data_IF_224485048322
#
_entry.id   IF_224485048322
#
_cell.length_a   1.000
_cell.length_b   1.000
_cell.length_c   1.000
_cell.angle_alpha   90.00
_cell.angle_beta   90.00
_cell.angle_gamma   90.00
#
_symmetry.space_group_name_H-M   'P 1'
#
loop_
_entity.id
_entity.type
_entity.pdbx_description
1 polymer ?
#
# COMPACT_ATOMS: atom_id res chain seq x y z
N UNK A 1 9.15 -17.11 45.63
CA UNK A 1 8.59 -16.25 44.93
C UNK A 1 9.14 -15.57 44.04
N UNK A 2 9.89 -16.34 43.16
CA UNK A 2 10.66 -15.58 41.88
C UNK A 2 10.43 -16.64 40.41
N UNK A 3 9.34 -17.49 40.63
CA UNK A 3 9.73 -18.44 39.45
C UNK A 3 8.28 -17.98 38.56
N UNK A 4 7.52 -17.16 39.49
CA UNK A 4 5.86 -17.09 38.76
C UNK A 4 5.98 -16.28 37.67
N UNK A 5 7.43 -15.13 37.04
CA UNK A 5 7.28 -14.10 36.68
C UNK A 5 8.00 -14.25 35.11
N UNK A 6 8.43 -15.35 34.73
CA UNK A 6 8.88 -15.66 33.93
C UNK A 6 8.00 -16.41 33.18
N UNK A 7 7.34 -17.15 33.64
CA UNK A 7 5.84 -17.98 32.58
C UNK A 7 4.84 -17.21 31.84
N UNK A 8 4.16 -15.83 32.73
CA UNK A 8 3.33 -14.86 32.09
C UNK A 8 4.03 -14.31 30.65
N UNK A 9 5.78 -14.00 30.66
CA UNK A 9 6.06 -13.84 29.22
C UNK A 9 6.42 -14.50 28.05
N UNK A 10 6.13 -16.00 28.71
CA UNK A 10 5.88 -16.88 27.34
C UNK A 10 5.26 -17.24 26.54
N UNK A 11 3.74 -17.23 27.50
CA UNK A 11 2.31 -17.21 27.11
C UNK A 11 1.79 -16.12 26.79
N UNK A 12 1.84 -14.64 26.41
CA UNK A 12 1.74 -13.89 25.60
C UNK A 12 2.04 -13.88 24.13
N UNK A 13 3.43 -14.60 23.80
CA UNK A 13 3.51 -15.19 22.41
C UNK A 13 2.51 -16.42 21.76
N UNK A 14 2.05 -16.85 22.59
CA UNK A 14 1.16 -17.46 21.91
C UNK A 14 -0.08 -17.46 21.49
N UNK A 15 0.04 -16.61 20.62
CA UNK A 15 -1.57 -16.73 19.96
C UNK A 15 -2.08 -14.95 20.10
N UNK A 16 -1.36 -13.76 20.50
CA UNK A 16 -1.25 -12.79 20.05
C UNK A 16 -1.14 -12.15 18.78
N UNK A 17 -1.75 -10.95 18.21
CA UNK A 17 -1.67 -10.04 17.32
C UNK A 17 -0.58 -9.12 17.50
N UNK A 18 0.35 -8.93 16.05
CA UNK A 18 1.52 -8.31 16.63
C UNK A 18 1.07 -6.87 16.08
N UNK A 19 0.57 -6.28 17.26
CA UNK A 19 0.82 -4.93 17.76
C UNK A 19 1.35 -3.91 16.40
N UNK A 20 3.25 -3.85 16.20
CA UNK A 20 3.59 -3.01 15.69
C UNK A 20 3.64 -3.34 14.09
N UNK A 21 3.39 -4.56 13.80
CA UNK A 21 3.26 -4.82 12.12
C UNK A 21 1.37 -4.66 11.59
N UNK A 22 0.78 -4.21 12.65
CA UNK A 22 -0.65 -4.15 12.39
C UNK A 22 -0.74 -2.48 12.18
N UNK A 23 0.07 -1.89 13.18
CA UNK A 23 0.39 -0.33 12.80
C UNK A 23 1.03 0.10 11.87
N UNK A 24 2.32 -0.64 11.83
CA UNK A 24 3.13 -0.53 10.13
C UNK A 24 1.90 -0.61 9.13
N UNK A 25 1.73 -1.70 9.08
CA UNK A 25 0.42 -1.33 8.05
C UNK A 25 -0.88 -0.87 7.71
N UNK A 26 -0.87 -0.67 8.65
CA UNK A 26 -1.98 0.45 8.59
C UNK A 26 -2.35 2.06 8.40
N UNK A 27 -0.65 2.29 9.06
CA UNK A 27 0.10 3.89 8.74
C UNK A 27 0.05 3.74 7.29
N UNK A 28 0.89 2.47 6.49
CA UNK A 28 1.12 2.97 5.35
C UNK A 28 -0.12 3.54 4.32
N UNK A 29 -0.71 2.56 4.91
CA UNK A 29 -2.05 2.96 3.83
C UNK A 29 -2.68 4.30 4.14
N UNK A 30 -2.74 4.61 5.47
CA UNK A 30 -2.68 6.50 5.76
C UNK A 30 -1.99 7.06 5.18
N UNK A 31 -0.87 6.76 4.87
CA UNK A 31 0.60 7.85 4.18
C UNK A 31 0.00 7.88 2.96
N UNK A 32 -0.39 6.41 2.56
CA UNK A 32 -0.69 6.42 0.67
C UNK A 32 -2.09 7.08 0.45
N UNK A 33 -3.01 7.54 1.28
CA UNK A 33 -4.40 8.03 1.26
C UNK A 33 -3.92 9.49 1.05
N UNK A 34 -3.14 9.77 2.26
CA UNK A 34 -2.35 11.33 2.50
C UNK A 34 -1.53 12.04 1.02
N UNK A 35 -1.23 10.94 1.01
CA UNK A 35 -0.15 10.84 -0.32
C UNK A 35 -1.20 11.13 -1.72
N UNK A 36 -2.20 10.29 -2.31
CA UNK A 36 -3.26 10.48 -2.96
C UNK A 36 -3.59 11.98 -3.05
N UNK A 37 -3.86 12.60 -1.61
CA UNK A 37 -5.07 13.90 -1.70
C UNK A 37 -3.82 15.00 -1.53
N UNK A 38 -2.72 14.66 -0.94
CA UNK A 38 -1.74 15.80 -1.19
C UNK A 38 -0.65 16.21 -2.15
N UNK A 39 -0.60 15.20 -2.66
CA UNK A 39 0.81 15.23 -3.97
C UNK A 39 -0.26 14.93 -5.20
N UNK A 40 -1.19 14.86 -5.36
CA UNK A 40 -2.33 15.16 -6.93
C UNK A 40 -2.11 16.03 -7.18
N UNK A 41 -2.23 16.51 -8.44
CA UNK A 41 -1.81 17.92 -9.12
C UNK A 41 -2.77 17.18 -10.60
N UNK A 42 -4.14 18.00 -10.47
CA UNK A 42 -4.98 17.78 -11.47
C UNK A 42 -4.71 18.07 -12.91
N UNK A 43 -3.97 17.88 -14.05
CA UNK A 43 -4.16 19.11 -15.17
C UNK A 43 -5.35 18.97 -16.61
N UNK A 44 -5.40 19.81 -16.87
CA UNK A 44 -6.98 19.61 -17.53
C UNK A 44 -6.26 19.84 -19.08
N UNK A 45 -6.30 18.50 -20.04
CA UNK A 45 -5.69 18.78 -20.96
C UNK A 45 -7.24 18.87 -22.35
N UNK A 46 -7.00 18.73 -23.53
CA UNK A 46 -8.40 18.67 -24.24
C UNK A 46 -9.18 16.93 -24.10
N UNK A 47 -8.57 16.41 -23.65
CA UNK A 47 -9.02 15.31 -23.84
C UNK A 47 -9.31 14.85 -22.22
N UNK A 48 -9.20 15.71 -21.30
CA UNK A 48 -9.73 15.44 -19.94
C UNK A 48 -8.46 15.84 -19.13
N UNK A 49 -9.16 15.40 -17.55
CA UNK A 49 -8.23 15.36 -16.28
C UNK A 49 -7.20 14.34 -16.45
N UNK A 50 -5.54 14.62 -16.70
CA UNK A 50 -4.61 13.90 -16.11
C UNK A 50 -4.20 14.33 -14.73
N UNK A 51 -3.50 13.00 -14.19
CA UNK A 51 -2.62 13.51 -12.91
C UNK A 51 -1.55 13.49 -13.07
N UNK A 52 -1.04 14.49 -12.40
CA UNK A 52 0.57 15.37 -12.72
C UNK A 52 1.26 14.92 -10.45
N UNK A 53 2.41 15.32 -10.28
CA UNK A 53 2.79 14.60 -9.53
C UNK A 53 4.18 16.17 -8.81
N UNK A 54 3.38 17.18 -7.76
CA UNK A 54 4.38 18.41 -7.81
C UNK A 54 5.85 18.01 -7.63
N UNK A 55 6.22 16.54 -7.56
CA UNK A 55 7.71 16.30 -6.86
C UNK A 55 8.62 16.62 -8.53
N UNK A 56 7.93 16.36 -9.17
CA UNK A 56 8.71 16.68 -10.68
C UNK A 56 9.04 18.34 -11.21
N UNK A 57 8.59 19.31 -10.06
CA UNK A 57 8.23 20.88 -10.56
C UNK A 57 9.48 20.86 -9.35
N UNK A 58 9.87 20.57 -8.26
CA UNK A 58 10.68 21.13 -6.92
C UNK A 58 11.83 20.01 -6.51
N UNK A 59 12.95 21.04 -6.68
CA UNK A 59 14.29 20.32 -7.05
C UNK A 59 14.19 19.72 -5.73
N UNK A 60 14.86 18.53 -5.41
CA UNK A 60 15.18 17.14 -4.08
C UNK A 60 13.71 16.77 -3.74
N UNK A 61 13.06 17.26 -3.96
CA UNK A 61 11.26 16.52 -3.06
C UNK A 61 11.57 15.44 -3.89
N UNK A 62 12.06 14.93 -4.77
CA UNK A 62 11.98 13.01 -4.53
C UNK A 62 13.13 12.26 -3.69
N UNK A 63 13.73 13.02 -2.76
CA UNK A 63 14.16 12.44 -1.84
C UNK A 63 13.20 11.88 -0.54
N UNK A 64 12.35 12.53 -0.55
CA UNK A 64 11.44 12.43 0.25
C UNK A 64 10.12 11.12 -0.03
N UNK A 65 10.32 10.35 -1.26
CA UNK A 65 9.64 9.26 -1.75
C UNK A 65 10.46 8.15 -1.44
N UNK A 66 11.68 8.32 -0.81
CA UNK A 66 12.07 6.96 -0.41
C UNK A 66 11.54 6.77 1.05
N UNK A 67 11.28 8.10 1.88
CA UNK A 67 10.45 7.54 3.06
C UNK A 67 9.17 7.49 3.09
N UNK A 68 8.39 8.33 2.14
CA UNK A 68 6.93 8.33 1.93
C UNK A 68 6.13 7.39 0.99
N UNK A 69 7.30 6.90 -0.07
CA UNK A 69 6.96 5.62 -0.67
C UNK A 69 6.95 4.39 0.19
N UNK A 70 6.03 4.14 1.20
CA UNK A 70 5.27 3.11 1.89
C UNK A 70 4.87 1.70 1.72
N UNK A 71 5.02 1.75 0.17
CA UNK A 71 4.47 0.30 -0.35
C UNK A 71 5.32 -1.07 0.30
N UNK A 72 6.84 -0.87 -0.05
CA UNK A 72 7.48 -2.23 0.54
C UNK A 72 7.17 -2.57 2.23
N UNK A 73 7.20 -1.40 3.08
CA UNK A 73 6.39 -2.09 4.60
C UNK A 73 5.82 -2.27 4.68
N UNK A 74 4.35 -2.02 3.49
CA UNK A 74 3.23 -2.61 3.66
C UNK A 74 2.89 -4.09 3.46
N UNK A 75 3.96 -4.36 2.53
CA UNK A 75 3.98 -5.93 1.64
C UNK A 75 4.73 -6.70 2.97
N UNK A 76 5.70 -5.98 3.49
CA UNK A 76 6.81 -6.63 4.35
C UNK A 76 5.78 -7.46 5.77
N UNK A 77 5.09 -6.09 5.62
CA UNK A 77 4.37 -6.17 7.08
C UNK A 77 3.17 -7.26 6.95
N UNK A 78 2.34 -7.43 5.28
CA UNK A 78 1.50 -8.04 5.02
C UNK A 78 2.14 -9.62 4.91
N UNK A 79 3.58 -9.69 4.46
CA UNK A 79 3.64 -10.85 4.51
C UNK A 79 3.65 -11.90 5.90
N UNK A 80 4.21 -11.22 7.14
CA UNK A 80 4.37 -11.87 7.91
C UNK A 80 2.55 -12.05 8.53
N UNK A 81 1.51 -11.36 8.40
CA UNK A 81 0.23 -11.26 8.62
C UNK A 81 -0.15 -12.46 8.06
N UNK A 82 0.05 -12.49 6.36
CA UNK A 82 -0.63 -13.35 5.96
C UNK A 82 -0.42 -14.76 5.69
N UNK A 83 1.28 -15.06 6.20
CA UNK A 83 1.55 -16.10 6.61
C UNK A 83 1.25 -17.18 7.80
N UNK A 84 1.04 -16.04 9.13
CA UNK A 84 0.60 -16.76 10.74
C UNK A 84 -0.64 -17.02 10.29
N UNK A 85 -1.74 -16.31 8.87
CA UNK A 85 -3.19 -16.41 9.18
C UNK A 85 -3.08 -17.89 8.20
N UNK A 86 -2.31 -17.69 7.13
CA UNK A 86 -2.16 -19.42 6.41
C UNK A 86 -1.82 -20.67 7.30
N UNK A 87 -1.13 -20.30 8.37
CA UNK A 87 -0.53 -21.29 9.30
C UNK A 87 -2.02 -21.96 10.22
N UNK A 88 -2.13 -20.19 10.44
CA UNK A 88 -3.65 -20.78 11.73
C UNK A 88 -4.88 -21.55 10.86
N UNK A 89 -5.03 -21.46 9.28
CA UNK A 89 -5.93 -21.96 8.41
C UNK A 89 -5.75 -23.85 8.42
N UNK A 90 -4.06 -23.38 8.36
CA UNK A 90 -3.29 -24.94 7.88
C UNK A 90 -3.64 -25.92 9.22
N UNK A 91 -3.50 -25.30 10.48
CA UNK A 91 -3.49 -26.07 11.96
C UNK A 91 -4.94 -26.21 12.11
N UNK A 92 -6.33 -25.57 11.16
CA UNK A 92 -7.54 -26.36 11.36
C UNK A 92 -7.99 -27.29 10.44
N UNK A 93 -6.80 -27.49 9.33
CA UNK A 93 -7.32 -28.69 8.35
C UNK A 93 -7.93 -28.01 6.76
N UNK A 94 -7.61 -26.57 7.05
CA UNK A 94 -8.53 -25.94 5.82
C UNK A 94 -7.73 -26.23 4.30
N UNK A 95 -8.02 -26.47 3.56
CA UNK A 95 -7.47 -26.54 2.08
C UNK A 95 -7.63 -25.35 1.49
N UNK A 96 -6.06 -24.96 0.67
CA UNK A 96 -5.39 -23.76 0.12
C UNK A 96 -6.56 -23.37 -0.75
N UNK A 97 -7.34 -24.06 -1.39
CA UNK A 97 -8.24 -23.05 -2.39
C UNK A 97 -9.44 -22.64 -1.72
N UNK A 98 -10.10 -23.14 0.02
CA UNK A 98 -11.02 -22.40 0.52
C UNK A 98 -10.07 -21.11 0.62
N UNK A 99 -8.98 -20.73 1.46
CA UNK A 99 -8.39 -20.11 1.99
C UNK A 99 -8.22 -18.88 1.04
N UNK A 100 -7.69 -19.18 -0.16
CA UNK A 100 -7.70 -18.42 -1.23
C UNK A 100 -9.51 -17.92 -1.59
N UNK A 101 -10.19 -18.58 -2.36
CA UNK A 101 -11.90 -18.32 -2.31
C UNK A 101 -12.37 -17.11 -1.36
N UNK A 102 -11.37 -17.66 -0.23
CA UNK A 102 -12.34 -16.95 0.77
C UNK A 102 -11.83 -15.21 1.45
N UNK A 103 -10.45 -15.30 0.67
CA UNK A 103 -9.90 -13.64 0.73
C UNK A 103 -10.25 -13.05 -1.28
N UNK A 104 -10.60 -13.66 -1.42
CA UNK A 104 -10.71 -13.14 -3.07
C UNK A 104 -12.35 -12.70 -2.81
N UNK A 105 -13.54 -13.53 -2.52
CA UNK A 105 -14.32 -12.92 -2.04
C UNK A 105 -14.16 -11.33 -0.81
N UNK A 106 -13.73 -11.43 0.00
CA UNK A 106 -13.27 -10.76 1.01
C UNK A 106 -12.83 -9.31 0.64
N UNK A 107 -11.70 -9.43 -0.58
CA UNK A 107 -11.16 -8.51 -1.08
C UNK A 107 -11.98 -7.74 -2.35
N UNK A 108 -12.09 -8.61 -3.54
CA UNK A 108 -12.76 -8.30 -4.48
C UNK A 108 -14.08 -7.47 -4.70
N UNK A 109 -14.85 -8.38 -3.32
CA UNK A 109 -16.51 -7.87 -3.62
C UNK A 109 -16.29 -6.24 -3.26
N UNK A 110 -16.06 -5.41 -2.29
CA UNK A 110 -16.02 -4.28 -1.79
C UNK A 110 -15.35 -3.29 -3.07
N UNK A 111 -14.24 -4.41 -3.72
CA UNK A 111 -13.53 -3.43 -4.74
C UNK A 111 -14.81 -3.01 -6.06
N UNK A 112 -15.26 -4.71 -6.48
CA UNK A 112 -16.18 -4.59 -7.35
C UNK A 112 -17.89 -3.48 -6.88
N UNK A 113 -17.48 -3.11 -6.16
CA UNK A 113 -18.78 -2.27 -5.68
C UNK A 113 -18.57 -0.83 -6.34
N UNK A 114 -16.69 -0.58 -5.77
CA UNK A 114 -16.71 0.92 -6.12
C UNK A 114 -16.20 1.08 -7.43
N UNK A 115 -15.50 0.23 -8.16
CA UNK A 115 -15.98 0.22 -9.85
C UNK A 115 -17.22 0.04 -10.34
N UNK A 116 -18.07 -0.47 -10.14
CA UNK A 116 -19.48 -0.21 -9.99
C UNK A 116 -20.26 1.32 -10.46
N UNK A 117 -19.49 1.26 -8.97
CA UNK A 117 -20.50 2.91 -8.84
C UNK A 117 -19.71 4.04 -9.65
N UNK A 118 -18.28 3.91 -9.66
CA UNK A 118 -17.68 5.05 -10.11
C UNK A 118 -17.53 4.56 -11.49
N UNK A 119 -18.39 3.57 -12.16
CA UNK A 119 -18.41 3.13 -13.54
C UNK A 119 -19.69 3.79 -13.90
N UNK A 120 -20.54 3.99 -13.23
CA UNK A 120 -22.04 4.15 -13.28
C UNK A 120 -21.84 5.61 -13.59
N UNK A 121 -21.19 6.31 -12.54
CA UNK A 121 -20.89 7.57 -12.54
C UNK A 121 -20.72 8.13 -13.71
N UNK A 122 -19.49 7.78 -14.38
CA UNK A 122 -19.06 8.11 -15.59
C UNK A 122 -19.82 8.06 -16.87
N UNK A 123 -20.56 6.42 -16.57
CA UNK A 123 -21.86 6.65 -17.83
C UNK A 123 -22.56 7.76 -17.93
N UNK A 124 -23.36 7.68 -16.59
CA UNK A 124 -24.24 8.62 -16.69
C UNK A 124 -23.97 10.20 -17.13
N UNK A 125 -22.29 10.67 -16.42
CA UNK A 125 -21.84 12.15 -16.93
C UNK A 125 -21.83 12.10 -18.49
N UNK A 126 -21.46 10.59 -19.25
CA UNK A 126 -21.31 10.68 -21.10
C UNK A 126 -22.59 10.92 -21.34
N UNK A 127 -23.53 9.64 -20.87
CA UNK A 127 -24.86 9.86 -21.58
C UNK A 127 -26.12 10.95 -21.30
N UNK A 128 -25.82 11.75 -20.19
CA UNK A 128 -26.55 12.62 -20.06
C UNK A 128 -26.38 13.95 -20.15
N UNK A 129 -24.73 14.14 -20.11
CA UNK A 129 -24.03 15.54 -20.01
C UNK A 129 -23.15 15.94 -21.65
N UNK A 130 -23.07 14.82 -22.47
CA UNK A 130 -22.15 14.81 -22.99
C UNK A 130 -21.03 14.84 -22.93
N UNK A 131 -20.33 14.45 -21.68
CA UNK A 131 -19.04 14.71 -20.83
C UNK A 131 -18.21 13.48 -21.70
N UNK A 132 -17.68 13.83 -22.77
CA UNK A 132 -16.26 13.25 -23.37
C UNK A 132 -15.06 12.57 -22.57
N UNK A 133 -14.90 13.48 -21.42
CA UNK A 133 -14.13 12.65 -20.68
C UNK A 133 -14.07 11.94 -19.67
N UNK A 134 -15.12 11.33 -19.44
CA UNK A 134 -15.96 11.24 -18.40
C UNK A 134 -15.54 9.90 -17.89
N UNK A 135 -14.93 8.68 -19.55
CA UNK A 135 -14.11 7.32 -19.15
C UNK A 135 -12.70 8.00 -18.61
N UNK A 136 -12.14 9.12 -19.14
CA UNK A 136 -10.81 9.08 -18.65
C UNK A 136 -10.69 9.70 -17.00
N UNK A 137 -11.60 10.00 -16.25
CA UNK A 137 -11.94 10.56 -15.46
C UNK A 137 -12.57 9.14 -14.25
N UNK A 138 -13.30 8.49 -15.01
CA UNK A 138 -13.56 6.85 -14.10
C UNK A 138 -12.23 6.29 -13.83
N UNK A 139 -11.08 6.27 -14.81
CA UNK A 139 -9.87 5.46 -15.59
C UNK A 139 -8.72 5.77 -14.21
N UNK A 140 -8.59 7.43 -14.16
CA UNK A 140 -8.27 8.23 -13.15
C UNK A 140 -8.67 7.75 -12.14
N UNK A 141 -9.67 7.82 -11.72
CA UNK A 141 -10.25 7.18 -10.18
C UNK A 141 -10.04 5.90 -9.66
N UNK A 142 -10.47 5.34 -10.52
CA UNK A 142 -9.78 3.69 -10.60
C UNK A 142 -8.49 3.44 -10.53
N UNK A 143 -7.94 4.39 -10.91
CA UNK A 143 -5.93 3.98 -11.16
C UNK A 143 -5.28 3.14 -9.70
N UNK A 144 -5.88 3.54 -9.06
CA UNK A 144 -5.23 2.87 -7.43
C UNK A 144 -5.48 1.49 -7.15
N UNK A 145 -6.61 0.90 -7.60
CA UNK A 145 -7.07 -0.42 -7.63
C UNK A 145 -5.89 -1.36 -8.28
N UNK A 146 -4.97 -1.17 -9.13
CA UNK A 146 -3.82 -1.84 -9.30
C UNK A 146 -2.57 -2.48 -8.32
N UNK A 147 -3.03 -1.45 -7.48
CA UNK A 147 -2.26 -2.22 -6.17
C UNK A 147 -2.73 -3.18 -5.36
N UNK A 148 -5.20 -3.23 -5.65
CA UNK A 148 -5.26 -4.11 -5.09
C UNK A 148 -5.14 -5.35 -5.41
N UNK A 149 -4.99 -5.69 -7.11
CA UNK A 149 -5.15 -6.58 -7.51
C UNK A 149 -3.80 -7.06 -7.55
N UNK A 150 -2.58 -6.47 -7.32
CA UNK A 150 -1.33 -6.65 -7.36
C UNK A 150 -1.29 -7.77 -5.81
N UNK A 151 -1.65 -6.97 -4.63
CA UNK A 151 -2.13 -7.36 -3.42
C UNK A 151 -2.65 -8.97 -3.42
N UNK A 152 -4.34 -8.70 -4.12
CA UNK A 152 -4.41 -9.88 -3.77
C UNK A 152 -3.81 -11.47 -4.59
N UNK A 153 -3.20 -11.06 -5.86
CA UNK A 153 -2.20 -12.01 -6.37
C UNK A 153 -1.18 -12.63 -5.18
N UNK A 154 -0.50 -11.05 -4.57
CA UNK A 154 0.35 -12.00 -3.31
C UNK A 154 -0.30 -12.85 -2.57
N UNK A 155 -1.30 -12.42 -1.97
CA UNK A 155 -2.25 -12.94 -0.86
C UNK A 155 -2.19 -14.42 -1.63
N UNK A 156 -2.84 -15.03 -2.58
CA UNK A 156 -3.42 -15.72 -3.36
C UNK A 156 -2.06 -16.77 -2.95
N UNK A 157 -0.76 -16.04 -3.54
CA UNK A 157 0.33 -16.97 -3.44
C UNK A 157 1.12 -17.26 -2.31
N UNK A 158 0.70 -17.10 -1.37
CA UNK A 158 0.94 -17.32 0.22
C UNK A 158 1.07 -18.99 0.21
N UNK A 159 0.37 -19.68 0.30
CA UNK A 159 0.57 -20.62 0.21
C UNK A 159 1.65 -21.63 -0.87
N UNK A 160 2.13 -21.12 -2.06
CA UNK A 160 3.14 -21.54 -2.91
C UNK A 160 4.18 -20.89 -2.21
N UNK A 161 4.37 -19.69 -1.84
CA UNK A 161 5.86 -18.85 -0.61
C UNK A 161 5.77 -19.68 0.42
N UNK A 162 4.75 -20.33 1.22
CA UNK A 162 4.87 -20.86 2.32
C UNK A 162 5.68 -22.48 2.11
N UNK A 163 5.24 -23.17 1.22
CA UNK A 163 6.11 -24.51 0.35
C UNK A 163 7.57 -23.80 -0.22
N UNK A 164 7.82 -22.87 -0.78
CA UNK A 164 9.13 -22.44 -1.11
C UNK A 164 9.74 -22.23 -0.23
N UNK A 165 9.43 -21.91 0.71
CA UNK A 165 10.13 -21.61 2.10
C UNK A 165 10.79 -22.54 2.58
N UNK A 166 9.69 -23.45 3.17
CA UNK A 166 10.02 -24.62 3.78
C UNK A 166 11.04 -25.84 2.85
N UNK A 167 10.99 -25.56 1.57
CA UNK A 167 11.56 -26.03 0.87
C UNK A 167 12.90 -26.22 0.50
N UNK A 168 13.39 -24.66 0.37
CA UNK A 168 14.40 -23.83 0.15
C UNK A 168 15.17 -23.01 1.41
N UNK A 169 14.56 -23.10 2.24
CA UNK A 169 14.98 -21.83 2.80
C UNK A 169 14.99 -20.40 2.42
N UNK A 170 16.09 -20.12 3.17
CA UNK A 170 16.23 -18.32 2.72
C UNK A 170 17.05 -18.18 1.72
N UNK A 171 16.99 -19.49 0.66
CA UNK A 171 17.74 -19.38 -0.67
C UNK A 171 16.51 -18.46 -1.39
N UNK A 172 15.17 -18.79 -1.07
CA UNK A 172 14.44 -17.73 -2.03
C UNK A 172 14.51 -16.71 -2.29
N UNK A 173 14.66 -15.75 -1.57
CA UNK A 173 14.90 -14.55 -1.40
C UNK A 173 16.39 -14.33 -2.31
N UNK A 174 17.35 -14.91 -2.07
CA UNK A 174 18.34 -14.46 -2.51
C UNK A 174 18.55 -14.59 -4.09
N UNK A 175 17.69 -16.12 -4.78
CA UNK A 175 17.28 -16.39 -6.12
C UNK A 175 16.25 -15.24 -6.33
N UNK A 176 15.09 -14.94 -5.31
CA UNK A 176 13.91 -13.81 -5.68
C UNK A 176 14.99 -12.45 -6.25
N UNK A 177 15.66 -11.78 -5.63
CA UNK A 177 16.99 -10.94 -6.23
C UNK A 177 17.60 -10.94 -7.04
N UNK A 178 17.59 -12.14 -7.49
CA UNK A 178 18.98 -12.33 -8.81
C UNK A 178 17.73 -12.26 -10.00
N UNK A 179 16.21 -13.09 -9.81
CA UNK A 179 15.72 -12.29 -10.67
C UNK A 179 15.07 -11.42 -11.06
N UNK A 180 15.06 -10.38 -10.31
CA UNK A 180 14.16 -9.16 -10.19
C UNK A 180 15.56 -8.56 -11.12
N UNK A 181 16.56 -8.83 -10.53
CA UNK A 181 18.23 -8.22 -11.36
C UNK A 181 18.17 -8.82 -12.96
N UNK A 182 17.24 -10.00 -12.97
CA UNK A 182 17.30 -10.55 -14.08
C UNK A 182 16.63 -10.16 -15.32
N UNK A 183 15.29 -9.56 -15.01
CA UNK A 183 14.14 -9.35 -15.21
C UNK A 183 14.82 -7.56 -15.50
N UNK A 184 15.34 -6.76 -14.53
CA UNK A 184 16.16 -5.12 -14.73
C UNK A 184 16.80 -5.32 -16.12
N UNK A 185 17.62 -6.38 -16.12
CA UNK A 185 18.89 -6.48 -17.36
C UNK A 185 17.89 -7.07 -18.25
N UNK A 186 17.03 -7.44 -18.41
CA UNK A 186 16.26 -7.88 -20.04
C UNK A 186 15.51 -6.67 -20.38
N UNK A 187 15.05 -5.92 -19.54
CA UNK A 187 14.40 -4.83 -20.10
C UNK A 187 15.06 -3.98 -20.37
N UNK A 188 16.08 -3.32 -19.85
CA UNK A 188 16.63 -2.39 -20.27
C UNK A 188 18.32 -2.48 -20.91
N UNK A 189 18.60 -3.64 -21.16
CA UNK A 189 19.68 -4.24 -22.38
C UNK A 189 18.97 -4.80 -24.08
N UNK A 190 18.07 -5.43 -23.71
CA UNK A 190 17.71 -6.35 -24.30
C UNK A 190 16.57 -5.90 -25.09
N UNK A 191 15.69 -4.46 -24.42
CA UNK A 191 14.48 -4.00 -24.99
C UNK A 191 13.01 -4.83 -24.99
N UNK A 192 12.99 -5.48 -23.96
CA UNK A 192 12.09 -6.36 -23.56
C UNK A 192 11.24 -6.00 -22.23
N UNK A 193 10.57 -4.87 -22.80
CA UNK A 193 9.87 -3.77 -22.01
C UNK A 193 8.61 -5.26 -21.30
N UNK A 194 8.28 -5.36 -21.99
CA UNK A 194 7.05 -6.36 -21.78
C UNK A 194 7.15 -7.02 -20.60
N UNK A 195 8.31 -7.92 -20.09
CA UNK A 195 8.89 -8.63 -19.17
C UNK A 195 8.96 -7.68 -17.67
N UNK A 196 9.21 -6.75 -17.99
CA UNK A 196 9.46 -5.81 -16.87
C UNK A 196 7.84 -5.91 -15.66
N UNK A 197 6.62 -6.04 -16.35
CA UNK A 197 5.32 -6.66 -15.63
C UNK A 197 5.75 -7.68 -15.07
N UNK A 198 6.55 -8.92 -14.82
CA UNK A 198 7.16 -10.25 -14.45
C UNK A 198 7.63 -9.04 -12.43
N UNK A 199 8.02 -8.09 -12.87
CA UNK A 199 8.57 -7.23 -11.19
C UNK A 199 7.43 -7.14 -10.41
N UNK A 200 6.48 -6.84 -11.28
CA UNK A 200 4.94 -6.63 -10.19
C UNK A 200 4.61 -8.02 -9.43
N UNK A 201 5.11 -8.95 -9.54
CA UNK A 201 5.13 -10.38 -8.63
C UNK A 201 6.30 -10.79 -8.07
N UNK A 202 7.70 -10.26 -8.58
CA UNK A 202 9.00 -10.57 -8.18
C UNK A 202 9.32 -9.36 -6.53
N UNK A 203 9.38 -8.40 -7.34
CA UNK A 203 9.67 -7.72 -6.54
C UNK A 203 8.48 -7.04 -5.31
N UNK A 204 7.27 -7.41 -5.18
CA UNK A 204 6.21 -7.46 -3.79
C UNK A 204 6.34 -8.98 -3.78
N UNK A 205 6.25 -9.69 -4.16
CA UNK A 205 6.34 -10.93 -3.74
C UNK A 205 7.72 -11.43 -2.65
N UNK A 206 9.31 -11.08 -3.10
CA UNK A 206 10.24 -10.79 -2.45
C UNK A 206 9.81 -10.41 -1.15
N UNK A 207 9.41 -8.88 -1.03
CA UNK A 207 9.19 -8.11 -0.10
C UNK A 207 8.47 -8.40 1.08
N UNK A 208 7.44 -9.05 0.68
CA UNK A 208 6.72 -9.87 1.00
C UNK A 208 6.77 -11.37 1.40
N UNK A 209 8.09 -12.12 1.17
CA UNK A 209 8.27 -13.69 1.50
C UNK A 209 9.41 -13.00 2.41
N UNK A 210 9.81 -12.03 2.47
CA UNK A 210 10.74 -11.92 3.65
C UNK A 210 10.36 -11.04 4.87
N UNK A 211 9.46 -11.18 4.48
CA UNK A 211 8.07 -9.98 5.86
C UNK A 211 8.03 -12.13 6.75
N UNK A 212 7.89 -13.09 6.14
CA UNK A 212 7.75 -14.41 6.87
C UNK A 212 8.39 -14.67 8.09
N UNK A 213 9.55 -14.04 7.81
CA UNK A 213 11.04 -14.20 9.35
C UNK A 213 10.54 -12.93 10.16
N UNK A 214 9.89 -12.88 10.56
CA UNK A 214 9.56 -11.11 11.37
C UNK A 214 10.36 -11.43 12.71
N UNK A 215 9.94 -12.62 12.80
CA UNK A 215 10.36 -12.99 14.44
C UNK A 215 12.12 -13.20 14.11
N UNK A 216 12.38 -13.48 13.55
CA UNK A 216 14.28 -13.56 13.09
C UNK A 216 14.24 -11.56 12.98
N UNK A 217 13.65 -10.60 12.17
CA UNK A 217 14.09 -9.79 12.17
C UNK A 217 14.20 -9.03 13.14
N UNK A 218 12.72 -8.93 14.08
CA UNK A 218 12.48 -8.52 15.49
C UNK A 218 13.84 -8.77 16.32
N UNK A 219 14.30 -10.28 16.27
CA UNK A 219 15.43 -10.64 17.48
C UNK A 219 16.85 -10.10 16.56
N UNK A 220 16.95 -9.22 15.41
CA UNK A 220 18.08 -8.73 15.81
C UNK A 220 18.65 -7.74 16.41
N UNK A 221 19.88 -7.64 16.51
CA UNK A 221 20.78 -6.56 17.49
C UNK A 221 20.15 -4.76 16.94
N UNK A 222 21.04 -4.07 17.35
CA UNK A 222 20.99 -2.88 16.78
C UNK A 222 21.70 -2.68 15.81
N UNK A 223 23.03 -3.20 15.94
CA UNK A 223 23.89 -2.83 15.35
C UNK A 223 23.48 -3.42 13.79
N UNK A 224 23.43 -4.55 13.69
CA UNK A 224 22.74 -5.16 12.41
C UNK A 224 21.64 -4.55 11.62
N UNK A 225 20.50 -3.68 12.33
CA UNK A 225 19.23 -2.92 11.99
C UNK A 225 20.12 -2.09 11.41
N UNK A 226 21.10 -1.21 11.99
CA UNK A 226 21.42 0.32 11.13
C UNK A 226 22.37 -0.26 9.81
N UNK A 227 23.02 -1.68 9.79
CA UNK A 227 23.47 -1.69 8.68
C UNK A 227 22.23 -1.93 7.52
N UNK A 228 21.63 -2.31 8.04
CA UNK A 228 20.15 -2.45 7.01
C UNK A 228 20.11 -1.07 6.15
N UNK A 229 19.87 -0.36 7.27
CA UNK A 229 19.27 1.28 6.85
C UNK A 229 20.66 1.58 6.19
N UNK A 230 22.08 1.54 6.44
CA UNK A 230 22.76 2.16 5.59
C UNK A 230 23.33 1.58 4.46
N UNK A 231 22.90 -0.19 4.46
CA UNK A 231 23.03 -0.94 3.22
C UNK A 231 22.08 -0.50 2.53
N UNK A 232 20.75 -0.77 2.96
CA UNK A 232 20.06 -0.30 1.73
C UNK A 232 19.92 1.54 1.11
N UNK A 233 19.98 2.34 2.27
CA UNK A 233 20.82 3.53 1.37
C UNK A 233 21.34 3.95 0.60
N UNK A 234 22.66 3.28 0.76
CA UNK A 234 24.34 3.18 -0.35
C UNK A 234 23.55 2.50 -1.21
N UNK A 235 22.90 1.20 -1.08
CA UNK A 235 22.55 0.48 -2.44
C UNK A 235 21.48 1.40 -3.03
N UNK A 236 20.61 1.77 -2.39
CA UNK A 236 19.66 2.91 -3.26
C UNK A 236 20.11 4.29 -3.99
N UNK A 237 21.12 5.11 -3.00
CA UNK A 237 22.01 5.92 -3.84
C UNK A 237 22.66 5.32 -5.14
N UNK A 238 23.34 4.21 -5.04
CA UNK A 238 23.99 3.65 -5.81
C UNK A 238 23.16 3.25 -7.37
N UNK A 239 22.29 2.47 -7.27
CA UNK A 239 21.38 2.36 -8.20
C UNK A 239 20.41 3.48 -8.87
N UNK A 240 20.37 4.71 -7.91
CA UNK A 240 19.60 5.69 -8.76
C UNK A 240 21.04 6.83 -9.39
N UNK A 241 21.70 6.77 -8.94
CA UNK A 241 23.00 7.42 -9.66
C UNK A 241 23.44 7.11 -10.25
N UNK A 242 23.62 5.76 -11.09
CA UNK A 242 23.97 4.99 -12.34
C UNK A 242 23.61 5.21 -13.61
N UNK A 243 22.66 6.28 -13.67
CA UNK A 243 22.22 6.43 -14.62
C UNK A 243 20.92 6.03 -15.43
N UNK A 244 21.05 4.69 -14.41
CA UNK A 244 19.92 3.53 -14.98
C UNK A 244 18.28 3.23 -14.64
N UNK A 245 18.38 3.82 -13.16
CA UNK A 245 17.22 4.30 -12.43
C UNK A 245 16.73 5.36 -12.28
N UNK A 246 15.05 5.82 -12.33
CA UNK A 246 15.11 7.23 -12.23
C UNK A 246 15.57 7.27 -10.56
N UNK A 247 15.53 8.48 -10.02
CA UNK A 247 15.94 9.13 -8.18
C UNK A 247 14.13 8.99 -7.91
N UNK A 248 13.64 9.25 -8.11
CA UNK A 248 12.07 9.11 -7.26
C UNK A 248 11.53 7.54 -7.57
N UNK A 249 10.84 7.61 -6.27
CA UNK A 249 10.58 6.17 -6.21
C UNK A 249 8.74 5.85 -6.61
N UNK A 250 8.62 7.27 -7.35
CA UNK A 250 7.17 7.49 -7.89
C UNK A 250 7.26 7.79 -9.02
N UNK A 251 6.11 7.56 -10.36
CA UNK A 251 6.48 8.47 -11.30
C UNK A 251 5.98 10.35 -11.12
N UNK A 252 7.22 10.70 -11.83
CA UNK A 252 6.76 12.35 -11.95
C UNK A 252 7.09 12.63 -13.35
N UNK A 253 6.03 13.76 -13.64
CA UNK A 253 6.88 14.66 -15.33
C UNK A 253 8.38 14.22 -15.18
N UNK A 254 8.61 14.27 -16.76
CA UNK A 254 10.01 14.25 -16.97
C UNK A 254 10.82 12.89 -16.95
N UNK A 255 10.28 12.05 -15.69
CA UNK A 255 11.44 10.71 -15.72
C UNK A 255 11.06 9.62 -17.10
N UNK A 256 11.78 9.07 -16.99
CA UNK A 256 11.19 8.03 -18.22
C UNK A 256 10.40 6.97 -17.71
N UNK A 257 10.53 6.60 -16.86
CA UNK A 257 9.62 4.93 -16.24
C UNK A 257 9.42 5.54 -14.83
N UNK A 258 8.55 5.09 -14.03
CA UNK A 258 8.66 4.79 -12.76
C UNK A 258 9.04 3.84 -12.15
N UNK A 259 9.67 3.84 -10.85
CA UNK A 259 10.41 2.14 -10.44
C UNK A 259 9.11 2.05 -9.83
N UNK A 260 7.96 2.59 -9.79
CA UNK A 260 6.88 1.43 -9.25
C UNK A 260 5.70 0.60 -10.09
N UNK A 261 6.21 1.13 -11.66
CA UNK A 261 5.22 0.93 -12.75
C UNK A 261 5.68 0.14 -13.86
N UNK A 262 6.42 -1.24 -13.94
CA UNK A 262 6.41 -1.81 -13.04
C UNK A 262 7.76 -1.71 -12.44
N UNK A 263 7.87 -2.58 -11.13
CA UNK A 263 8.88 -1.98 -9.92
C UNK A 263 9.98 -2.51 -10.38
N UNK A 264 11.12 -2.11 -9.69
CA UNK A 264 12.40 -2.00 -9.86
C UNK A 264 13.54 -2.85 -8.83
N UNK A 265 14.73 -3.19 -8.72
CA UNK A 265 15.74 -3.61 -7.65
C UNK A 265 15.69 -2.65 -6.85
N UNK A 266 15.16 -1.14 -7.28
CA UNK A 266 15.17 0.13 -6.31
C UNK A 266 14.44 -0.06 -5.25
N UNK A 267 13.50 -0.91 -5.18
CA UNK A 267 12.42 -0.84 -4.71
C UNK A 267 12.67 -2.06 -3.79
N UNK A 268 13.80 -2.96 -3.95
CA UNK A 268 14.20 -4.14 -3.48
C UNK A 268 15.15 -3.21 -2.46
N UNK A 269 15.82 -2.21 -2.60
CA UNK A 269 16.78 -1.74 -1.60
C UNK A 269 15.99 -0.72 -0.88
N UNK A 270 15.45 -0.10 -1.56
CA UNK A 270 14.27 0.78 -0.77
C UNK A 270 13.37 -0.33 0.51
N UNK A 271 12.86 -1.45 0.31
CA UNK A 271 12.73 -2.40 1.40
C UNK A 271 13.75 -2.14 2.64
N UNK A 272 14.79 -2.70 2.14
CA UNK A 272 15.99 -2.80 3.14
C UNK A 272 15.94 -1.50 3.67
N UNK A 273 15.74 -0.69 3.42
CA UNK A 273 16.30 0.71 3.91
C UNK A 273 15.34 1.16 4.56
N UNK A 274 14.22 0.79 4.46
CA UNK A 274 12.99 1.08 5.56
C UNK A 274 12.33 -0.20 6.28
N UNK A 275 13.09 -1.30 6.07
CA UNK A 275 12.79 -2.12 7.20
C UNK A 275 13.83 -1.87 8.83
N UNK A 276 14.98 -1.68 7.88
CA UNK A 276 16.52 -1.50 8.54
C UNK A 276 15.89 0.26 9.51
N UNK A 277 15.00 1.16 9.16
CA UNK A 277 14.48 2.05 9.83
C UNK A 277 13.59 1.41 10.81
N UNK A 278 12.87 0.82 10.60
CA UNK A 278 11.73 0.03 11.08
C UNK A 278 12.38 -0.32 12.47
N UNK A 279 13.32 -1.31 12.35
CA UNK A 279 13.69 -1.70 13.07
C UNK A 279 14.82 -1.44 14.29
N UNK A 280 15.45 0.17 13.95
CA UNK A 280 16.13 0.86 14.43
C UNK A 280 14.73 1.65 15.58
N UNK A 281 13.92 1.96 15.07
CA UNK A 281 12.77 2.39 15.94
C UNK A 281 11.53 2.02 16.53
N UNK A 282 12.32 0.55 16.24
CA UNK A 282 11.31 -0.49 17.07
C UNK A 282 10.04 -0.19 18.49
N UNK A 283 11.34 0.20 19.56
CA UNK A 283 10.96 -0.04 20.85
C UNK A 283 9.95 1.53 20.87
N UNK A 284 10.25 2.43 20.25
CA UNK A 284 10.01 3.44 20.16
C UNK A 284 8.27 3.90 19.95
N UNK A 285 8.12 2.98 18.82
CA UNK A 285 7.00 2.40 18.16
C UNK A 285 5.98 1.64 18.79
N UNK A 286 6.48 1.00 19.21
CA UNK A 286 6.10 0.08 20.14
C UNK A 286 5.47 0.72 21.70
N UNK A 287 6.31 1.54 22.36
CA UNK A 287 5.77 2.78 23.04
C UNK A 287 4.30 3.34 23.06
N UNK A 288 5.02 4.04 21.53
CA UNK A 288 3.71 4.82 20.86
C UNK A 288 2.08 4.01 21.07
N UNK A 289 2.55 2.95 20.32
CA UNK A 289 1.20 1.90 20.05
C UNK A 289 0.92 1.60 21.25
N UNK A 290 1.17 1.05 22.18
CA UNK A 290 0.81 0.58 23.38
C UNK A 290 0.26 1.80 24.38
N UNK A 291 0.52 3.18 23.78
CA UNK A 291 -0.11 3.96 24.72
C UNK A 291 -2.15 4.25 24.53
N UNK A 292 -2.94 4.69 25.27
CA UNK A 292 -3.96 4.32 25.71
C UNK A 292 -4.89 4.52 24.32
N UNK A 293 -4.11 6.66 23.62
CA UNK A 293 -5.02 7.01 22.30
C UNK A 293 -4.42 6.31 21.22
N UNK A 294 -3.29 6.06 21.29
CA UNK A 294 -2.91 5.73 19.73
C UNK A 294 -3.28 3.84 19.55
N UNK A 295 -3.55 3.21 20.48
CA UNK A 295 -4.34 1.84 20.24
C UNK A 295 -5.34 2.11 20.06
N UNK A 296 -6.34 2.85 20.13
CA UNK A 296 -7.69 2.95 19.72
C UNK A 296 -7.60 3.03 18.07
N UNK A 297 -6.63 4.46 17.78
CA UNK A 297 -6.40 4.93 16.64
C UNK A 297 -6.07 3.91 15.24
N UNK A 298 -5.14 3.35 15.65
CA UNK A 298 -4.49 2.13 15.11
C UNK A 298 -5.81 1.22 15.02
N UNK A 299 -6.76 0.61 15.92
CA UNK A 299 -7.65 -0.67 15.78
C UNK A 299 -8.50 0.30 14.70
N UNK A 300 -9.37 1.52 14.56
CA UNK A 300 -9.72 2.44 14.13
C UNK A 300 -9.83 2.09 12.48
N UNK A 301 -8.04 2.92 12.54
CA UNK A 301 -8.01 2.55 11.48
C UNK A 301 -7.41 1.22 10.46
N UNK A 302 -7.56 -0.15 11.26
CA UNK A 302 -7.31 -0.77 10.59
C UNK A 302 -8.51 -1.72 10.11
N UNK A 303 -9.33 -1.19 10.78
CA UNK A 303 -10.70 -2.01 10.96
C UNK A 303 -11.22 -1.05 9.37
N UNK A 304 -11.12 0.24 9.35
CA UNK A 304 -11.66 1.39 8.21
C UNK A 304 -10.75 1.32 6.98
N UNK A 305 -9.57 0.50 6.79
CA UNK A 305 -8.48 0.24 6.09
C UNK A 305 -8.58 0.28 4.62
N UNK A 306 -9.47 -0.64 4.68
CA UNK A 306 -10.30 -1.16 3.02
C UNK A 306 -11.13 -0.55 2.24
N UNK A 307 -12.16 0.24 3.02
CA UNK A 307 -12.74 1.27 2.83
C UNK A 307 -12.34 2.50 2.58
N UNK A 308 -11.42 3.37 3.25
CA UNK A 308 -10.58 4.17 2.88
C UNK A 308 -9.69 3.98 1.94
N UNK A 309 -9.11 2.92 1.65
CA UNK A 309 -8.61 3.03 0.33
C UNK A 309 -9.31 2.68 -1.05
N UNK A 310 -10.68 2.04 -0.65
CA UNK A 310 -11.48 2.25 -1.92
C UNK A 310 -12.03 3.33 -2.42
N UNK A 311 -12.40 3.98 -1.40
CA UNK A 311 -13.53 5.61 -1.18
C UNK A 311 -12.76 6.50 -1.45
N UNK A 312 -10.88 6.48 -0.92
CA UNK A 312 -10.85 8.15 -0.73
C UNK A 312 -10.24 8.83 -2.07
N UNK A 313 -10.24 8.06 -3.69
CA UNK A 313 -9.81 8.97 -4.57
C UNK A 313 -11.30 8.96 -5.11
N UNK A 314 -12.65 8.46 -5.26
CA UNK A 314 -13.57 8.47 -5.47
C UNK A 314 -14.44 9.76 -4.78
N UNK A 315 -14.01 9.61 -2.98
CA UNK A 315 -14.32 10.86 -2.31
C UNK A 315 -13.51 12.16 -2.64
N UNK A 316 -11.95 12.08 -3.18
CA UNK A 316 -11.57 13.05 -3.74
C UNK A 316 -12.20 14.02 -4.83
N UNK A 317 -12.81 12.82 -5.59
CA UNK A 317 -13.10 13.32 -6.93
C UNK A 317 -14.00 14.15 -6.82
N UNK A 318 -15.01 13.62 -6.00
CA UNK A 318 -16.17 13.99 -5.69
C UNK A 318 -16.25 15.58 -5.43
N UNK A 319 -15.49 15.80 -4.24
CA UNK A 319 -14.98 17.23 -3.66
C UNK A 319 -14.49 18.07 -4.77
N UNK A 320 -13.36 17.43 -5.99
CA UNK A 320 -12.98 18.03 -6.80
C UNK A 320 -14.23 18.50 -7.56
N UNK A 321 -15.23 17.99 -7.79
CA UNK A 321 -16.40 18.05 -8.79
C UNK A 321 -16.78 19.43 -8.51
N UNK A 322 -17.45 19.26 -7.06
CA UNK A 322 -18.05 19.99 -6.43
C UNK A 322 -17.57 21.44 -6.58
N UNK A 323 -15.95 22.08 -6.04
CA UNK A 323 -15.42 22.77 -6.08
C UNK A 323 -15.42 23.08 -7.33
N UNK A 324 -15.28 22.59 -8.53
CA UNK A 324 -15.21 22.96 -9.53
C UNK A 324 -16.42 23.08 -10.49
N UNK A 325 -17.81 22.99 -9.83
CA UNK A 325 -18.69 23.61 -9.98
C UNK A 325 -19.16 24.92 -9.72
N UNK A 326 -18.65 25.10 -8.24
CA UNK A 326 -18.49 26.63 -8.00
C UNK A 326 -18.10 27.45 -9.08
N UNK A 327 -17.05 27.35 -9.82
CA UNK A 327 -16.00 28.09 -10.48
C UNK A 327 -15.01 28.51 -10.08
N UNK A 328 -14.65 27.74 -8.73
CA UNK A 328 -12.86 27.66 -8.19
C UNK A 328 -12.27 27.04 -9.52
N UNK A 329 -10.70 27.50 -9.60
CA UNK A 329 -10.21 26.14 -10.16
C UNK A 329 -9.35 26.01 -9.19
N UNK A 330 -8.34 24.96 -9.20
CA UNK A 330 -7.45 24.44 -8.20
C UNK A 330 -6.43 24.89 -9.12
N UNK A 331 -4.90 25.22 -8.61
CA UNK A 331 -3.93 25.45 -9.13
C UNK A 331 -3.18 24.13 -9.57
N UNK A 332 -2.76 24.21 -10.95
CA UNK A 332 -2.19 23.24 -11.76
C UNK A 332 -0.98 22.95 -11.39
N UNK A 333 -0.46 23.91 -10.80
CA UNK A 333 1.18 23.86 -10.25
C UNK A 333 1.27 23.93 -9.25
N UNK A 334 2.10 23.72 -8.24
CA UNK A 334 2.69 23.58 -6.92
C UNK A 334 3.49 24.85 -6.12
N UNK A 335 2.22 26.16 -6.56
CA UNK A 335 2.51 27.20 -5.86
C UNK A 335 2.04 27.79 -4.65
N UNK A 336 2.82 28.74 -4.01
CA UNK A 336 1.93 29.33 -2.51
C UNK A 336 0.63 28.90 -2.23
N UNK A 337 0.01 29.15 -3.00
CA UNK A 337 -1.50 29.06 -3.00
C UNK A 337 -1.96 27.33 -2.33
N UNK A 338 -1.20 26.48 -3.91
CA UNK A 338 -1.47 25.37 -3.93
C UNK A 338 -0.92 24.61 -2.91
N UNK A 339 -0.29 25.12 -2.29
CA UNK A 339 0.70 24.63 -0.35
C UNK A 339 -0.75 24.73 0.14
N UNK A 340 -1.10 26.04 0.73
CA UNK A 340 -1.80 26.76 1.18
C UNK A 340 -3.31 25.79 1.07
N UNK A 341 -4.03 25.62 -0.02
CA UNK A 341 -4.79 24.54 0.02
C UNK A 341 -5.03 23.20 0.27
N UNK A 342 -3.89 22.48 0.47
CA UNK A 342 -3.44 21.36 0.96
C UNK A 342 -4.65 20.62 2.20
N UNK A 343 -4.47 21.36 3.33
CA UNK A 343 -5.39 21.45 4.43
C UNK A 343 -6.72 20.94 3.55
N UNK A 344 -7.61 21.58 3.05
CA UNK A 344 -8.58 21.42 2.84
C UNK A 344 -8.83 20.59 1.70
N UNK A 345 -7.70 19.76 0.84
CA UNK A 345 -7.80 18.83 0.36
C UNK A 345 -7.54 17.39 0.84
N UNK A 346 -7.20 17.59 2.38
CA UNK A 346 -7.02 16.95 3.17
C UNK A 346 -8.14 16.33 4.14
N UNK A 347 -8.74 17.57 4.65
CA UNK A 347 -10.27 17.40 5.59
C UNK A 347 -11.37 17.01 4.68
N UNK A 348 -11.52 17.69 3.84
CA UNK A 348 -13.15 17.67 3.19
C UNK A 348 -13.11 16.02 2.62
N UNK A 349 -12.26 15.39 1.80
CA UNK A 349 -12.21 13.91 1.35
C UNK A 349 -12.43 13.17 2.62
N UNK A 350 -11.32 12.95 3.86
CA UNK A 350 -11.47 12.18 4.87
C UNK A 350 -12.92 12.44 5.42
N UNK A 351 -13.39 13.76 5.61
CA UNK A 351 -14.36 13.42 6.11
C UNK A 351 -15.72 12.75 5.45
N UNK A 352 -15.67 12.98 4.30
CA UNK A 352 -16.07 12.08 3.16
C UNK A 352 -16.11 10.53 3.46
N UNK A 353 -14.97 10.03 3.59
CA UNK A 353 -14.70 9.09 3.23
C UNK A 353 -15.79 8.31 4.93
N UNK A 354 -14.88 9.00 6.19
CA UNK A 354 -15.40 8.53 7.13
C UNK A 354 -16.98 8.74 7.25
N UNK A 355 -18.11 9.67 6.77
CA UNK A 355 -19.19 9.58 6.19
C UNK A 355 -20.01 8.52 5.50
N UNK A 356 -19.26 8.16 4.92
CA UNK A 356 -19.31 6.78 3.73
C UNK A 356 -19.31 5.40 4.60
N UNK A 357 -17.93 5.34 5.01
CA UNK A 357 -17.58 4.29 6.09
C UNK A 357 -18.84 4.00 7.19
N UNK A 358 -19.28 5.48 7.99
CA UNK A 358 -20.36 5.52 8.86
C UNK A 358 -21.41 4.65 8.30
N UNK A 359 -21.68 5.37 7.01
CA UNK A 359 -23.18 4.75 6.44
C UNK A 359 -23.37 3.02 6.38
N UNK A 360 -22.14 2.64 5.75
CA UNK A 360 -22.08 1.53 5.41
C UNK A 360 -21.81 0.26 6.63
N UNK A 361 -20.86 1.05 7.34
CA UNK A 361 -21.11 0.33 8.44
C UNK A 361 -22.54 0.21 9.20
N UNK A 362 -23.41 1.08 9.41
CA UNK A 362 -24.86 0.99 9.81
C UNK A 362 -25.89 -0.03 9.01
N UNK A 363 -25.61 0.13 7.44
CA UNK A 363 -26.72 -1.06 6.76
C UNK A 363 -25.89 -2.68 6.94
N UNK A 364 -24.51 -2.11 7.22
CA UNK A 364 -23.88 -4.13 7.56
C UNK A 364 -24.71 -4.89 8.59
N UNK A 365 -24.26 -3.74 10.27
CA UNK A 365 -25.00 -4.18 11.17
C UNK A 365 -26.81 -4.14 11.03
N UNK A 366 -27.41 -3.57 9.92
CA UNK A 366 -28.81 -3.97 10.23
C UNK A 366 -29.06 -4.92 9.17
N UNK A 367 -28.28 -5.04 8.17
CA UNK A 367 -28.27 -6.66 7.37
C UNK A 367 -28.20 -7.65 8.79
N UNK A 368 -27.38 -7.69 8.94
CA UNK A 368 -26.67 -8.91 10.20
C UNK A 368 -28.12 -9.13 11.33
N UNK A 369 -28.96 -7.87 11.55
CA UNK A 369 -29.76 -8.25 12.46
C UNK A 369 -30.89 -8.71 12.01
N UNK A 370 -31.18 -7.93 10.78
CA UNK A 370 -32.80 -9.00 9.99
C UNK A 370 -32.24 -10.07 9.81
N UNK A 371 -30.80 -10.75 9.10
CA UNK A 371 -30.91 -12.22 9.13
C UNK A 371 -30.81 -13.09 10.36
N UNK A 372 -30.41 -12.30 11.94
CA UNK A 372 -30.74 -13.29 12.66
C UNK A 372 -31.91 -13.30 13.27
N UNK A 373 -33.31 -12.41 12.80
CA UNK A 373 -34.57 -12.20 13.11
C UNK A 373 -35.23 -12.66 12.39
N UNK A 374 -34.74 -13.13 10.96
CA UNK A 374 -35.34 -14.41 10.30
C UNK A 374 -35.37 -15.63 10.22
N UNK A 375 -34.16 -16.36 11.23
CA UNK A 375 -34.45 -17.76 11.77
C UNK A 375 -34.74 -17.88 12.65
#
# INVERSE_FOLDING_TARGET
MVEAGAADGATAAAGGRDRLIDAVRAGSLAVVVVWHWVFTVVVWHADGPHASNPIGYTSGLWAATWLLQVMPLFFFCGGYAHIRTWESAQAKGQHWATFIGRRLRTLAGPALVAVAVVGAGAWALSAYLDVGWAVRGAVLVLSPLWFLIVYLLIVTMVPAGAWLRRRFGHNVIVVGIGAVVWVDLLRFHFGHDGIAWLNMLLVWGLVHQAGFDWPAWRALDRRSAWSLVWGGLIGLSALTNMGLYPRSMVGVPGERFSNMGPPTLCIVALAVFQVGVLLVNRERLERFITGPSAGVWVDRLQRSSMTLFLWHVPAYAVVYAVVWATGWRTPEEPTVRWWLERPFWLVVPAALCVAVAGILAVTRRRSAVADDVAV
#
